data_IF_989614119433
#
_entry.id   IF_989614119433
#
_cell.length_a   1.000
_cell.length_b   1.000
_cell.length_c   1.000
_cell.angle_alpha   90.00
_cell.angle_beta   90.00
_cell.angle_gamma   90.00
#
_symmetry.space_group_name_H-M   'P 1'
#
loop_
_entity.id
_entity.type
_entity.pdbx_description
1 polymer ?
#
# COMPACT_ATOMS: atom_id res chain seq x y z
N UNK A 1 13.38 -26.58 -25.25
CA UNK A 1 12.71 -26.21 -24.24
C UNK A 1 11.53 -26.08 -23.33
N UNK A 2 11.07 -27.19 -22.47
CA UNK A 2 9.73 -27.39 -22.22
C UNK A 2 9.39 -25.50 -21.23
N UNK A 3 8.21 -25.33 -21.37
CA UNK A 3 7.37 -24.28 -20.71
C UNK A 3 8.20 -24.11 -19.28
N UNK A 4 8.39 -25.04 -18.29
CA UNK A 4 8.51 -25.44 -17.12
C UNK A 4 9.89 -24.72 -16.59
N UNK A 5 10.73 -24.05 -17.68
CA UNK A 5 12.20 -23.27 -17.51
C UNK A 5 11.93 -21.81 -17.55
N UNK A 6 10.76 -21.58 -17.19
CA UNK A 6 10.52 -19.84 -17.94
C UNK A 6 10.47 -19.00 -16.49
N UNK A 7 10.21 -19.80 -15.34
CA UNK A 7 9.90 -18.64 -13.80
C UNK A 7 10.92 -19.09 -13.57
N UNK A 8 11.53 -17.98 -12.72
CA UNK A 8 12.05 -18.24 -11.08
C UNK A 8 11.32 -19.06 -9.90
N UNK A 9 9.88 -18.86 -10.22
CA UNK A 9 9.48 -19.36 -9.04
C UNK A 9 8.75 -20.53 -9.48
N UNK A 10 8.47 -21.83 -8.37
CA UNK A 10 6.92 -22.69 -8.54
C UNK A 10 5.64 -22.07 -9.07
N UNK A 11 5.56 -22.97 -9.86
CA UNK A 11 4.07 -22.03 -10.44
C UNK A 11 2.76 -23.18 -9.54
N UNK A 12 2.94 -23.91 -8.74
CA UNK A 12 1.96 -24.95 -8.05
C UNK A 12 1.51 -24.15 -7.38
N UNK A 13 1.56 -22.72 -6.93
CA UNK A 13 0.55 -22.05 -6.18
C UNK A 13 -0.70 -21.24 -6.49
N UNK A 14 -1.11 -20.46 -6.11
CA UNK A 14 -2.06 -19.61 -6.47
C UNK A 14 -1.04 -18.25 -7.03
N UNK A 15 -1.45 -17.65 -7.98
CA UNK A 15 -0.71 -16.26 -8.06
C UNK A 15 -1.71 -15.51 -8.18
N UNK A 16 -1.65 -14.42 -7.25
CA UNK A 16 -2.13 -12.89 -7.48
C UNK A 16 -1.33 -12.06 -7.84
N UNK A 17 -2.54 -11.25 -8.97
CA UNK A 17 -2.09 -9.91 -9.02
C UNK A 17 -2.74 -8.58 -8.35
N UNK A 18 -1.53 -7.85 -7.89
CA UNK A 18 -2.24 -7.11 -7.07
C UNK A 18 -1.34 -5.23 -6.97
N UNK A 19 -2.06 -4.90 -6.37
CA UNK A 19 -0.99 -3.31 -6.64
C UNK A 19 -0.97 -3.14 -4.91
N UNK A 20 0.35 -2.93 -4.69
CA UNK A 20 0.91 -2.91 -3.44
C UNK A 20 1.10 -1.23 -3.12
N UNK A 21 1.05 -0.21 -4.15
CA UNK A 21 0.89 1.14 -4.11
C UNK A 21 0.30 1.90 -4.76
N UNK A 22 -1.09 2.67 -4.55
CA UNK A 22 -1.23 3.67 -5.36
C UNK A 22 -1.89 4.71 -4.26
N UNK A 23 -2.23 6.10 -4.92
CA UNK A 23 -3.09 6.82 -4.33
C UNK A 23 -4.35 6.89 -5.17
N UNK A 24 -5.32 7.81 -4.17
CA UNK A 24 -6.57 8.47 -4.08
C UNK A 24 -6.75 9.86 -4.06
N UNK A 25 -7.96 10.11 -4.29
CA UNK A 25 -7.95 11.87 -3.87
C UNK A 25 -8.37 12.18 -2.75
N UNK A 26 -7.74 11.40 -1.69
CA UNK A 26 -7.62 11.22 -0.31
C UNK A 26 -5.91 11.74 -0.31
N UNK A 27 -5.16 11.67 -1.05
CA UNK A 27 -3.78 12.65 -1.66
C UNK A 27 -4.03 13.29 -2.62
N UNK A 28 -3.01 12.61 -3.65
CA UNK A 28 -2.84 13.16 -4.63
C UNK A 28 -3.04 12.41 -5.92
N UNK A 29 -3.97 11.68 -5.87
CA UNK A 29 -4.62 10.71 -6.46
C UNK A 29 -5.70 10.91 -7.26
N UNK A 30 -6.19 10.39 -8.45
CA UNK A 30 -7.10 11.41 -9.44
C UNK A 30 -8.25 10.63 -9.51
N UNK A 31 -8.49 9.23 -8.94
CA UNK A 31 -9.46 8.86 -8.58
C UNK A 31 -9.81 8.33 -6.78
N UNK A 32 -11.19 8.15 -7.06
CA UNK A 32 -11.65 8.53 -5.38
C UNK A 32 -11.44 6.41 -5.01
N UNK A 33 -11.63 6.24 -3.82
CA UNK A 33 -11.80 4.43 -3.04
C UNK A 33 -12.42 4.02 -3.90
N UNK A 34 -13.42 4.42 -4.46
CA UNK A 34 -14.56 3.68 -5.37
C UNK A 34 -14.13 3.28 -6.10
N UNK A 35 -13.49 4.17 -7.09
CA UNK A 35 -13.87 4.05 -8.44
C UNK A 35 -12.32 3.72 -8.68
N UNK A 36 -11.27 3.58 -7.46
CA UNK A 36 -10.05 2.81 -7.83
C UNK A 36 -10.22 1.52 -8.04
N UNK A 37 -10.86 1.14 -6.53
CA UNK A 37 -11.13 -0.23 -6.64
C UNK A 37 -12.21 -0.71 -7.68
N UNK A 38 -13.24 -0.44 -8.54
CA UNK A 38 -13.81 -0.15 -9.57
C UNK A 38 -12.72 -0.72 -10.57
N UNK A 39 -11.71 -0.06 -11.06
CA UNK A 39 -10.35 0.46 -12.02
C UNK A 39 -9.91 -0.93 -11.90
N UNK A 40 -9.46 -1.25 -10.90
CA UNK A 40 -8.14 -2.16 -10.59
C UNK A 40 -9.34 -4.05 -10.78
N UNK A 41 -10.53 -4.16 -10.15
CA UNK A 41 -11.02 -5.24 -10.41
C UNK A 41 -11.61 -5.44 -11.81
N UNK A 42 -12.39 -4.61 -12.62
CA UNK A 42 -12.00 -4.74 -14.38
C UNK A 42 -10.78 -5.45 -14.97
N UNK A 43 -10.05 -4.93 -14.50
CA UNK A 43 -8.82 -5.32 -14.99
C UNK A 43 -8.20 -6.44 -14.13
N UNK A 44 -9.11 -7.21 -13.45
CA UNK A 44 -8.65 -8.36 -13.27
C UNK A 44 -7.27 -8.37 -12.29
N UNK A 45 -7.28 -7.27 -11.24
CA UNK A 45 -6.55 -7.41 -10.19
C UNK A 45 -7.25 -8.75 -9.27
N UNK A 46 -6.32 -8.94 -7.97
CA UNK A 46 -6.89 -9.79 -6.61
C UNK A 46 -7.39 -9.09 -6.04
N UNK A 47 -5.95 -7.37 -5.72
CA UNK A 47 -6.44 -6.81 -4.72
C UNK A 47 -5.49 -5.84 -4.52
N UNK A 48 -5.86 -4.69 -4.29
CA UNK A 48 -5.32 -3.52 -4.53
C UNK A 48 -4.28 -3.51 -2.53
N UNK A 49 -4.17 -2.35 -2.34
CA UNK A 49 -3.35 -1.37 -1.27
C UNK A 49 -3.80 -0.17 -1.48
N UNK A 50 -4.41 0.76 -0.44
CA UNK A 50 -4.99 1.59 -0.57
C UNK A 50 -3.75 2.56 0.43
N UNK A 51 -2.70 3.65 -0.31
CA UNK A 51 -1.90 3.85 0.12
C UNK A 51 -1.30 5.05 0.20
N UNK A 52 -2.71 6.19 0.38
CA UNK A 52 -2.47 7.33 -0.19
C UNK A 52 -1.18 8.32 1.37
N UNK A 53 -1.07 9.60 0.76
CA UNK A 53 -0.04 10.25 1.38
C UNK A 53 -0.38 10.50 2.75
N UNK A 54 0.06 10.04 3.97
CA UNK A 54 -0.35 10.34 5.40
C UNK A 54 -1.66 10.07 6.07
N UNK A 55 -2.25 9.55 4.88
CA UNK A 55 -3.79 9.18 5.05
C UNK A 55 -3.84 7.66 5.44
N UNK A 56 -4.51 7.43 6.45
CA UNK A 56 -4.59 6.00 6.89
C UNK A 56 -5.71 5.55 6.16
N UNK A 57 -5.44 4.71 5.43
CA UNK A 57 -7.06 3.58 5.21
C UNK A 57 -7.03 2.47 5.83
N UNK A 58 -8.54 2.67 6.65
CA UNK A 58 -8.45 0.99 7.41
C UNK A 58 -10.08 0.85 6.69
N UNK A 59 -10.21 -0.32 6.20
CA UNK A 59 -10.93 -1.28 5.54
C UNK A 59 -12.58 -1.23 6.35
N UNK A 60 -12.18 -1.27 7.83
CA UNK A 60 -13.25 -1.84 9.06
C UNK A 60 -13.86 -0.38 9.09
N UNK A 61 -13.52 0.61 8.51
CA UNK A 61 -14.43 2.40 8.59
C UNK A 61 -15.13 2.65 7.44
N UNK A 62 -15.23 1.73 6.03
CA UNK A 62 -16.16 1.69 5.39
C UNK A 62 -17.17 1.33 5.51
N UNK A 63 -18.42 1.82 5.17
CA UNK A 63 -19.94 1.74 5.23
C UNK A 63 -20.00 0.67 4.52
N UNK A 64 -19.59 0.69 2.92
CA UNK A 64 -20.05 0.31 1.40
C UNK A 64 -18.92 -0.60 1.54
N UNK A 65 -18.71 -1.99 1.24
CA UNK A 65 -18.18 -2.93 0.35
C UNK A 65 -17.37 -2.50 -0.85
N UNK A 66 -16.39 -2.36 -1.10
CA UNK A 66 -15.06 -2.27 -2.66
C UNK A 66 -15.28 -3.85 -3.16
N UNK A 67 -15.59 -3.88 -4.53
CA UNK A 67 -15.64 -4.67 -5.44
C UNK A 67 -14.37 -5.40 -5.61
N UNK A 68 -13.15 -5.35 -4.61
CA UNK A 68 -12.22 -6.31 -4.61
C UNK A 68 -11.61 -6.18 -3.65
N UNK A 69 -10.48 -7.33 -2.85
CA UNK A 69 -9.97 -7.04 -1.67
C UNK A 69 -9.33 -5.73 -1.85
N UNK A 70 -9.30 -4.86 -0.61
CA UNK A 70 -8.72 -3.86 -0.50
C UNK A 70 -8.12 -4.38 0.99
N UNK A 71 -6.41 -3.64 1.12
CA UNK A 71 -5.70 -4.03 1.81
C UNK A 71 -5.32 -2.72 2.78
N UNK A 72 -5.51 -2.59 3.87
CA UNK A 72 -4.96 -1.65 4.85
C UNK A 72 -3.48 -0.70 4.29
N UNK A 73 -3.68 0.67 4.12
CA UNK A 73 -2.15 1.03 4.42
C UNK A 73 -1.73 2.75 4.01
N UNK A 74 -0.91 3.19 3.81
CA UNK A 74 -0.36 4.37 4.19
C UNK A 74 0.68 4.37 3.67
N UNK A 75 1.00 5.68 2.88
CA UNK A 75 2.44 6.18 2.59
C UNK A 75 2.66 7.03 3.72
N UNK A 76 4.10 6.21 4.35
CA UNK A 76 4.50 7.52 5.18
C UNK A 76 5.55 7.88 4.18
N UNK A 77 5.66 9.49 4.75
CA UNK A 77 7.25 10.10 4.27
C UNK A 77 7.50 11.00 5.49
N UNK A 78 9.27 10.84 5.26
CA UNK A 78 9.78 12.18 6.17
C UNK A 78 10.85 11.98 6.25
N UNK A 79 12.15 13.18 6.67
CA UNK A 79 12.96 12.62 6.65
C UNK A 79 14.15 11.77 7.47
N UNK A 80 15.48 11.01 7.20
CA UNK A 80 16.17 9.82 7.95
C UNK A 80 16.89 10.84 8.90
N UNK A 81 17.66 10.45 9.45
CA UNK A 81 19.02 11.12 10.36
C UNK A 81 19.74 11.47 9.72
N UNK A 82 20.23 11.38 8.36
CA UNK A 82 21.10 12.36 7.43
C UNK A 82 20.15 13.56 6.90
N UNK A 83 18.69 13.66 6.98
CA UNK A 83 17.71 14.72 6.53
C UNK A 83 17.74 14.21 4.92
N UNK A 84 17.94 12.68 4.40
CA UNK A 84 17.03 12.49 3.49
C UNK A 84 15.71 11.80 3.04
N UNK A 85 14.82 12.62 2.49
CA UNK A 85 13.26 12.52 2.15
C UNK A 85 13.19 10.81 1.59
N UNK A 86 12.69 10.22 2.65
CA UNK A 86 12.17 8.93 2.72
C UNK A 86 11.07 8.56 2.71
N UNK A 87 10.06 7.60 1.61
CA UNK A 87 8.75 7.03 1.71
C UNK A 87 9.10 5.86 2.14
N UNK A 88 7.98 5.24 2.90
CA UNK A 88 8.20 4.48 3.29
C UNK A 88 6.20 4.01 3.07
N UNK A 89 5.75 2.94 2.15
CA UNK A 89 4.68 2.12 2.20
C UNK A 89 4.33 1.18 2.87
N UNK A 90 3.49 1.26 3.54
CA UNK A 90 3.06 0.02 5.07
C UNK A 90 1.34 -0.52 4.74
N UNK A 91 1.60 -1.97 4.41
CA UNK A 91 0.82 -2.29 4.01
C UNK A 91 -0.17 -3.49 5.84
N UNK A 92 -1.09 -3.01 5.82
CA UNK A 92 -1.53 -3.94 7.30
C UNK A 92 -2.28 -2.86 8.15
N UNK A 93 -2.23 -3.31 9.45
CA UNK A 93 -2.45 -2.39 10.68
C UNK A 93 -2.05 -0.67 10.60
N UNK A 94 -2.85 -0.02 10.12
CA UNK A 94 -2.27 1.80 10.34
C UNK A 94 -2.92 2.26 11.13
N UNK A 95 -3.70 2.10 12.37
CA UNK A 95 -4.35 2.65 13.19
C UNK A 95 -3.94 3.68 13.99
N UNK A 96 -4.50 4.76 14.16
CA UNK A 96 -3.90 6.14 15.08
C UNK A 96 -2.36 6.84 14.18
N UNK A 97 -2.42 6.33 13.21
CA UNK A 97 -1.28 7.36 12.47
C UNK A 97 -1.70 8.25 11.89
N UNK A 98 -0.76 9.31 12.65
CA UNK A 98 -1.26 10.67 12.22
C UNK A 98 -0.34 11.28 11.57
N UNK A 99 -0.49 12.80 10.95
CA UNK A 99 0.84 13.56 10.38
C UNK A 99 1.50 14.10 11.21
N UNK A 100 1.30 14.17 12.67
CA UNK A 100 1.98 15.39 13.24
C UNK A 100 3.17 14.36 14.16
N UNK A 101 3.57 12.89 13.81
CA UNK A 101 4.10 12.02 14.51
C UNK A 101 5.40 12.44 13.48
N UNK A 102 6.63 11.82 13.62
CA UNK A 102 7.74 11.92 13.15
C UNK A 102 7.91 10.36 12.30
N UNK A 103 8.65 10.74 11.29
CA UNK A 103 9.12 9.42 10.74
C UNK A 103 8.88 7.50 11.55
N UNK A 104 10.15 8.40 12.61
CA UNK A 104 10.66 7.07 13.43
C UNK A 104 9.05 6.41 14.08
N UNK A 105 8.32 7.49 14.55
CA UNK A 105 7.37 7.81 15.35
C UNK A 105 5.99 6.52 14.65
N UNK A 106 6.28 6.94 13.21
CA UNK A 106 4.96 6.45 12.76
C UNK A 106 5.70 4.98 12.23
N UNK A 107 6.49 4.76 11.43
CA UNK A 107 7.37 3.36 11.68
C UNK A 107 6.91 2.17 12.55
N UNK A 108 7.65 2.97 13.73
CA UNK A 108 7.25 2.21 15.04
C UNK A 108 6.00 1.40 15.44
N UNK A 109 4.89 3.05 15.41
CA UNK A 109 3.45 2.47 15.37
C UNK A 109 2.84 1.30 14.14
N UNK A 110 3.18 1.21 13.11
CA UNK A 110 2.80 0.87 12.31
C UNK A 110 3.82 -0.86 12.20
N UNK A 111 4.74 -0.90 12.91
CA UNK A 111 5.54 -2.39 12.92
C UNK A 111 4.74 -2.55 14.32
N UNK A 112 4.13 -2.13 15.22
CA UNK A 112 3.92 -2.18 15.92
C UNK A 112 2.49 -3.46 15.92
N UNK A 113 2.12 -2.71 15.29
CA UNK A 113 0.51 -3.26 14.42
C UNK A 113 0.52 -4.61 13.73
N UNK A 114 1.68 -4.96 13.41
CA UNK A 114 2.23 -5.71 12.77
C UNK A 114 2.21 -5.33 11.22
N UNK A 115 1.84 -4.32 10.60
CA UNK A 115 2.34 -3.75 9.20
C UNK A 115 3.46 -4.28 8.32
N UNK A 116 3.41 -4.13 7.31
CA UNK A 116 4.41 -4.91 6.62
C UNK A 116 5.24 -3.68 5.65
N UNK A 117 6.03 -3.50 6.08
CA UNK A 117 7.36 -2.05 5.60
C UNK A 117 7.74 -2.50 4.22
N UNK A 118 7.25 -1.50 3.43
CA UNK A 118 8.25 -1.19 2.25
C UNK A 118 8.93 0.25 1.96
N UNK A 119 10.00 -0.22 1.25
CA UNK A 119 10.92 1.08 1.22
C UNK A 119 10.70 1.60 -0.58
N UNK A 120 9.57 3.12 -0.35
CA UNK A 120 9.03 3.01 -1.83
C UNK A 120 10.24 3.78 -2.05
N UNK A 121 10.18 3.39 -3.65
CA UNK A 121 10.84 3.95 -4.80
C UNK A 121 11.86 4.68 -4.01
N UNK A 122 13.44 4.14 -3.66
CA UNK A 122 14.33 4.64 -2.66
C UNK A 122 15.24 5.30 -3.36
N UNK A 123 15.09 5.57 -4.88
CA UNK A 123 16.05 6.61 -5.55
C UNK A 123 14.61 7.43 -6.29
N UNK A 124 14.48 8.60 -5.41
CA UNK A 124 13.77 9.42 -6.30
C UNK A 124 14.65 10.44 -6.58
N UNK A 125 14.43 10.93 -7.82
CA UNK A 125 14.86 12.05 -8.78
C UNK A 125 13.85 12.62 -9.65
#
# INVERSE_FOLDING_TARGET
>A
MSVEERFRYHCSGKWFKGNLHMHTTRSDGHLNVAEASAYYAERSYNFIAITDHLVPFIGAELDDKLPIMTLDGIELNGKDDQGSLCHVVCIGGVDGISKDMTLMETLEKARSQGSFLIWAHPHWS
#
